data_IF_822228891206
#
_entry.id   IF_822228891206
#
_cell.length_a   1.000
_cell.length_b   1.000
_cell.length_c   1.000
_cell.angle_alpha   90.00
_cell.angle_beta   90.00
_cell.angle_gamma   90.00
#
_symmetry.space_group_name_H-M   'P 1'
#
loop_
_entity.id
_entity.type
_entity.pdbx_description
1 polymer ?
#
# COMPACT_ATOMS: atom_id res chain seq x y z
N UNK A 1 -8.20 -26.47 5.86
CA UNK A 1 -7.10 -25.84 6.47
C UNK A 1 -7.38 -24.03 6.47
N UNK A 2 -6.97 -23.40 8.05
CA UNK A 2 -7.44 -21.81 7.83
C UNK A 2 -6.58 -21.53 6.98
N UNK A 3 -7.60 -20.51 6.37
CA UNK A 3 -7.41 -19.69 5.43
C UNK A 3 -5.92 -18.79 5.80
N UNK A 4 -4.95 -18.07 5.36
CA UNK A 4 -3.91 -17.10 5.66
C UNK A 4 -4.67 -15.81 6.21
N UNK A 5 -3.41 -15.13 6.78
CA UNK A 5 -4.20 -13.98 7.46
C UNK A 5 -3.54 -12.79 6.71
N UNK A 6 -4.19 -11.98 5.80
CA UNK A 6 -3.39 -10.12 5.94
C UNK A 6 -4.17 -9.26 6.33
N UNK A 7 -3.62 -8.44 6.56
CA UNK A 7 -4.06 -6.93 6.90
C UNK A 7 -3.26 -5.69 5.82
N UNK A 8 -4.40 -5.04 4.96
CA UNK A 8 -3.85 -4.43 4.06
C UNK A 8 -4.53 -2.51 4.44
N UNK A 9 -3.39 -1.66 4.65
CA UNK A 9 -3.64 -0.41 4.77
C UNK A 9 -4.35 0.06 3.52
N UNK A 10 -4.70 1.39 3.63
CA UNK A 10 -5.58 2.22 2.75
C UNK A 10 -6.33 1.68 1.66
N UNK A 11 -7.38 0.64 2.51
CA UNK A 11 -8.19 -0.55 2.21
C UNK A 11 -9.59 -0.26 1.80
N UNK A 12 -9.85 1.67 1.80
CA UNK A 12 -11.07 1.71 1.15
C UNK A 12 -11.27 1.83 -0.53
N UNK A 13 -10.50 1.90 -1.25
CA UNK A 13 -10.24 2.33 -2.79
C UNK A 13 -8.75 2.31 -3.23
N UNK A 14 -8.86 1.97 -4.26
CA UNK A 14 -8.11 1.79 -5.11
C UNK A 14 -6.60 0.83 -4.73
N UNK A 15 -5.99 0.40 -4.88
CA UNK A 15 -4.42 -0.33 -5.12
C UNK A 15 -5.09 -0.99 -3.52
N UNK A 16 -5.27 -0.99 -2.91
CA UNK A 16 -5.75 -1.15 -1.12
C UNK A 16 -6.78 -1.88 -1.37
N UNK A 17 -8.36 -1.65 -2.23
CA UNK A 17 -9.34 -2.07 -2.31
C UNK A 17 -9.36 -3.16 -3.12
N UNK A 18 -8.40 -3.06 -4.07
CA UNK A 18 -8.15 -4.16 -4.92
C UNK A 18 -7.30 -5.62 -4.47
N UNK A 19 -6.14 -5.42 -3.78
CA UNK A 19 -5.62 -5.84 -3.14
C UNK A 19 -6.52 -6.92 -2.17
N UNK A 20 -7.43 -6.02 -1.34
CA UNK A 20 -8.43 -7.24 -0.69
C UNK A 20 -9.25 -7.78 -1.27
N UNK A 21 -9.31 -7.20 -2.57
CA UNK A 21 -10.72 -8.26 -3.20
C UNK A 21 -9.81 -9.51 -3.65
N UNK A 22 -8.26 -8.99 -4.36
CA UNK A 22 -7.80 -10.52 -4.88
C UNK A 22 -7.29 -11.33 -3.42
N UNK A 23 -6.95 -11.08 -2.93
CA UNK A 23 -6.72 -11.75 -1.55
C UNK A 23 -7.80 -12.63 -0.83
N UNK A 24 -8.85 -11.80 -0.60
CA UNK A 24 -10.16 -13.03 -0.54
C UNK A 24 -10.56 -13.24 -1.66
N UNK A 25 -10.50 -13.44 -2.41
CA UNK A 25 -11.05 -14.42 -3.81
C UNK A 25 -9.95 -15.62 -3.79
N UNK A 26 -8.53 -15.19 -3.34
CA UNK A 26 -7.63 -16.30 -2.80
C UNK A 26 -8.03 -16.86 -1.94
N UNK A 27 -9.10 -17.02 -1.08
CA UNK A 27 -9.66 -17.66 0.40
C UNK A 27 -8.71 -16.67 1.50
N UNK A 28 -7.97 -15.93 1.51
CA UNK A 28 -7.07 -14.93 2.58
C UNK A 28 -8.23 -14.23 3.85
N UNK A 29 -8.00 -14.04 4.55
CA UNK A 29 -8.88 -13.74 5.82
C UNK A 29 -8.09 -12.23 5.54
N UNK A 30 -8.74 -11.37 5.95
CA UNK A 30 -8.03 -9.71 5.78
C UNK A 30 -8.94 -8.93 6.54
N UNK A 31 -7.98 -8.54 7.35
CA UNK A 31 -8.10 -7.10 7.97
C UNK A 31 -8.20 -5.63 7.08
N UNK A 32 -9.21 -5.51 6.16
CA UNK A 32 -9.30 -3.79 5.68
C UNK A 32 -9.16 -2.82 6.77
N UNK A 33 -8.14 -2.32 6.29
CA UNK A 33 -7.79 -0.51 7.23
C UNK A 33 -7.84 0.14 6.70
N UNK A 34 -8.44 1.40 6.93
CA UNK A 34 -8.36 2.67 6.13
C UNK A 34 -8.68 4.25 7.38
N UNK A 35 -7.71 5.32 6.84
CA UNK A 35 -8.04 6.14 7.81
C UNK A 35 -10.10 6.16 7.77
N UNK A 36 -10.64 6.17 7.00
CA UNK A 36 -12.37 6.37 6.57
C UNK A 36 -12.40 8.27 7.40
N UNK A 37 -11.86 8.96 7.03
CA UNK A 37 -11.88 10.78 7.54
C UNK A 37 -10.71 11.51 6.40
N UNK A 38 -11.33 12.89 5.95
CA UNK A 38 -10.37 13.72 5.42
C UNK A 38 -9.19 13.60 6.59
N UNK A 39 -7.65 14.20 5.79
CA UNK A 39 -6.70 15.20 6.39
C UNK A 39 -6.75 16.73 5.87
N UNK A 40 -7.02 17.62 7.03
CA UNK A 40 -7.21 18.88 6.73
C UNK A 40 -5.75 19.33 6.49
N UNK A 41 -4.37 18.72 6.38
CA UNK A 41 -3.54 19.41 5.61
C UNK A 41 -3.56 19.02 3.87
N UNK A 42 -4.49 18.16 3.36
CA UNK A 42 -5.13 17.66 2.11
C UNK A 42 -5.93 18.29 1.51
N UNK A 43 -6.15 19.17 -0.08
CA UNK A 43 -7.45 19.84 -0.50
C UNK A 43 -8.03 18.86 -1.05
N UNK A 44 -7.94 17.57 -0.88
CA UNK A 44 -8.96 16.50 -1.29
C UNK A 44 -9.26 15.33 -0.79
N UNK A 45 -10.39 14.55 -0.89
CA UNK A 45 -11.59 13.79 0.30
C UNK A 45 -10.29 12.22 0.17
N UNK A 46 -10.39 11.66 0.87
CA UNK A 46 -9.54 10.79 1.22
C UNK A 46 -10.82 9.70 1.03
N UNK A 47 -10.33 8.29 1.70
CA UNK A 47 -10.82 7.37 1.55
C UNK A 47 -12.42 7.47 2.60
N UNK A 48 -13.25 6.53 2.53
CA UNK A 48 -14.60 7.01 3.92
C UNK A 48 -14.84 5.90 3.94
N UNK A 49 -15.67 5.44 5.58
CA UNK A 49 -16.13 4.01 6.11
C UNK A 49 -17.29 3.85 4.75
N UNK A 50 -17.94 4.35 4.30
CA UNK A 50 -18.84 3.85 2.62
C UNK A 50 -18.59 3.19 1.80
N UNK A 51 -17.50 3.91 1.50
CA UNK A 51 -16.42 2.89 1.03
C UNK A 51 -15.02 1.65 1.15
N UNK A 52 -14.89 1.45 3.01
CA UNK A 52 -14.26 0.41 3.23
C UNK A 52 -15.61 -0.58 2.87
N UNK A 53 -16.51 -0.31 3.95
CA UNK A 53 -17.83 -1.53 3.43
C UNK A 53 -18.45 -1.71 2.85
N UNK A 54 -18.70 -0.85 1.70
CA UNK A 54 -18.28 -2.03 -0.01
C UNK A 54 -17.69 -2.91 -0.32
N UNK A 55 -16.04 -2.28 0.12
CA UNK A 55 -14.85 -3.33 0.35
C UNK A 55 -15.32 -5.04 0.62
N UNK A 56 -15.48 -4.37 1.52
CA UNK A 56 -16.52 -5.87 2.88
C UNK A 56 -16.95 -6.34 2.19
N UNK A 57 -18.45 -5.95 1.82
CA UNK A 57 -19.43 -6.28 1.19
C UNK A 57 -19.28 -6.82 0.14
N UNK A 58 -18.31 -6.33 -0.77
CA UNK A 58 -18.30 -7.31 -2.37
C UNK A 58 -17.05 -8.37 -2.15
N UNK A 59 -16.45 -9.09 -0.86
CA UNK A 59 -15.29 -9.82 -1.04
C UNK A 59 -16.57 -11.25 -1.17
N UNK A 60 -16.27 -11.98 -2.01
CA UNK A 60 -16.77 -13.52 -2.00
C UNK A 60 -17.22 -13.92 -0.56
N UNK A 61 -16.28 -14.14 0.32
CA UNK A 61 -16.92 -14.48 1.56
C UNK A 61 -16.84 -13.28 2.87
N UNK A 62 -17.65 -12.32 2.88
CA UNK A 62 -17.56 -10.85 3.57
C UNK A 62 -16.96 -11.40 4.99
N UNK A 63 -17.56 -12.37 5.75
CA UNK A 63 -17.08 -12.89 7.25
C UNK A 63 -15.67 -13.10 7.39
N UNK A 64 -14.99 -13.59 6.32
CA UNK A 64 -13.67 -13.88 5.93
C UNK A 64 -12.94 -12.27 5.93
N UNK A 65 -13.58 -11.14 5.54
CA UNK A 65 -12.85 -9.75 5.91
C UNK A 65 -13.54 -8.55 6.94
N UNK A 66 -12.59 -8.31 7.87
CA UNK A 66 -12.71 -7.41 9.19
C UNK A 66 -12.53 -5.86 8.83
N UNK A 67 -13.51 -5.24 8.46
CA UNK A 67 -12.93 -3.69 8.25
C UNK A 67 -12.54 -2.88 9.66
N UNK A 68 -11.72 -2.22 9.60
CA UNK A 68 -10.50 -1.28 10.63
C UNK A 68 -10.45 0.02 10.36
N UNK A 69 -10.70 0.70 11.10
CA UNK A 69 -10.62 2.19 10.82
C UNK A 69 -9.14 2.55 12.25
N UNK A 70 -8.39 3.18 11.02
CA UNK A 70 -6.96 3.40 11.43
C UNK A 70 -6.46 4.32 10.61
N UNK A 71 -5.89 5.25 11.50
CA UNK A 71 -4.21 6.17 10.95
C UNK A 71 -3.45 5.24 10.91
N UNK A 72 -2.38 5.53 10.05
CA UNK A 72 -1.29 4.30 9.52
C UNK A 72 0.19 5.87 10.64
N UNK A 73 -0.43 6.80 10.46
CA UNK A 73 0.58 7.56 11.44
C UNK A 73 0.75 7.44 12.87
N UNK A 74 -0.66 6.69 13.01
CA UNK A 74 -0.68 6.15 15.09
C UNK A 74 -0.37 4.48 15.19
N UNK A 75 1.01 4.15 15.49
CA UNK A 75 1.26 2.61 15.87
C UNK A 75 0.67 1.90 16.22
N UNK A 76 -0.29 2.57 17.35
CA UNK A 76 -1.41 1.72 18.56
C UNK A 76 -2.35 1.57 18.14
N UNK A 77 -3.10 2.12 17.16
CA UNK A 77 -4.03 2.34 15.87
C UNK A 77 -3.96 0.85 15.33
N UNK A 78 -2.53 1.25 14.74
CA UNK A 78 -1.53 -0.15 13.36
C UNK A 78 -1.85 -1.41 14.54
N UNK A 79 -1.45 -1.29 15.79
CA UNK A 79 -0.90 -2.66 16.99
C UNK A 79 -2.48 -3.22 17.10
N UNK A 80 -3.52 -1.82 17.20
CA UNK A 80 -5.04 -2.85 17.29
C UNK A 80 -5.78 -3.34 16.25
N UNK A 81 -5.08 -3.34 15.32
CA UNK A 81 -5.94 -4.00 13.85
C UNK A 81 -4.56 -5.37 13.36
N UNK A 82 -3.57 -5.64 14.41
CA UNK A 82 -2.60 -6.70 14.17
C UNK A 82 -3.72 -7.89 14.77
N UNK A 83 -4.08 -6.97 16.33
CA UNK A 83 -4.41 -8.02 17.33
C UNK A 83 -5.66 -8.36 16.63
N UNK A 84 -6.52 -7.80 16.40
CA UNK A 84 -7.72 -8.05 15.59
C UNK A 84 -7.64 -9.23 14.60
N UNK A 85 -6.55 -9.26 14.20
CA UNK A 85 -6.40 -10.50 13.16
C UNK A 85 -6.07 -11.67 14.15
N UNK A 86 -5.26 -11.30 15.19
CA UNK A 86 -4.45 -11.81 15.83
C UNK A 86 -5.90 -13.01 16.54
N UNK A 87 -6.57 -12.34 16.96
CA UNK A 87 -8.05 -12.67 18.30
C UNK A 87 -8.78 -13.20 17.09
N UNK A 88 -9.15 -12.70 16.08
CA UNK A 88 -10.25 -13.27 14.96
C UNK A 88 -10.07 -14.73 14.62
N UNK A 89 -8.60 -14.49 14.26
CA UNK A 89 -8.12 -15.99 12.93
C UNK A 89 -6.83 -16.20 13.63
N UNK A 90 -6.07 -16.09 14.64
CA UNK A 90 -5.08 -16.74 15.31
C UNK A 90 -3.89 -16.61 14.91
N UNK A 91 -3.81 -15.60 14.46
CA UNK A 91 -2.14 -14.55 13.69
C UNK A 91 -2.50 -14.15 12.67
N UNK A 92 -1.44 -13.69 11.83
CA UNK A 92 -0.87 -12.93 10.55
C UNK A 92 0.06 -13.35 9.75
N UNK A 93 -0.44 -13.59 8.75
CA UNK A 93 0.87 -13.88 7.18
C UNK A 93 1.09 -12.98 6.51
N UNK A 94 0.27 -12.26 6.56
CA UNK A 94 0.78 -10.94 5.32
C UNK A 94 0.72 -9.51 6.09
N UNK A 95 1.35 -8.73 6.23
CA UNK A 95 1.37 -6.86 5.40
C UNK A 95 1.47 -6.46 4.46
N UNK A 96 0.14 -5.78 4.21
CA UNK A 96 0.82 -4.99 2.73
C UNK A 96 0.21 -3.09 2.78
N UNK A 97 0.99 -2.76 3.33
CA UNK A 97 1.13 -1.03 3.02
C UNK A 97 0.88 -0.43 1.90
N UNK A 98 -0.14 0.17 1.55
CA UNK A 98 -0.99 0.44 0.52
C UNK A 98 -1.01 1.84 1.00
N UNK A 99 -1.31 2.14 2.52
CA UNK A 99 -2.11 3.78 2.15
C UNK A 99 -1.35 4.81 1.70
N UNK A 100 -1.42 5.85 0.99
CA UNK A 100 -0.89 6.89 0.51
C UNK A 100 -1.57 7.94 0.19
N UNK A 101 -1.18 9.04 0.46
CA UNK A 101 -1.62 10.28 0.23
C UNK A 101 -0.96 11.10 -0.84
N UNK A 102 -1.08 12.34 -1.45
CA UNK A 102 -0.27 13.38 -2.48
C UNK A 102 -0.78 14.59 -2.62
N UNK A 103 0.66 15.54 -2.50
CA UNK A 103 0.59 16.79 -2.66
C UNK A 103 1.49 17.12 -3.36
N UNK A 104 1.46 18.38 -3.72
CA UNK A 104 2.55 19.53 -4.63
C UNK A 104 1.40 20.43 -5.48
N UNK A 105 2.31 20.34 -7.26
CA UNK A 105 1.81 20.97 -7.93
C UNK A 105 2.24 22.43 -7.67
N UNK A 106 3.26 22.89 -7.06
CA UNK A 106 4.08 23.48 -7.40
C UNK A 106 5.74 23.55 -7.03
N UNK A 107 6.53 24.17 -7.46
CA UNK A 107 8.40 23.76 -7.14
C UNK A 107 8.74 23.69 -5.50
N UNK A 108 9.35 22.62 -5.35
CA UNK A 108 9.81 22.39 -3.89
C UNK A 108 9.35 22.80 -3.18
N UNK A 109 10.49 24.30 -3.41
CA UNK A 109 10.67 25.33 -2.45
C UNK A 109 9.43 25.98 -1.95
N UNK A 110 8.24 25.86 -3.02
CA UNK A 110 6.61 26.53 -2.31
C UNK A 110 6.08 25.58 -1.90
N UNK A 111 6.13 24.34 -1.56
CA UNK A 111 4.93 23.25 -0.85
C UNK A 111 5.01 23.82 0.16
N UNK A 112 3.49 23.76 0.63
CA UNK A 112 3.48 24.00 2.18
C UNK A 112 3.83 23.31 2.56
N UNK A 113 4.95 23.38 4.08
CA UNK A 113 5.13 22.46 5.09
C UNK A 113 4.12 21.07 5.72
N UNK A 114 2.95 22.00 6.19
CA UNK A 114 1.75 20.52 6.49
C UNK A 114 1.53 19.65 4.81
N UNK A 115 1.49 19.69 3.86
CA UNK A 115 1.42 19.23 2.72
C UNK A 115 2.56 18.24 2.84
N UNK A 116 3.77 18.86 2.47
CA UNK A 116 4.64 17.92 2.59
C UNK A 116 4.86 16.97 3.70
N UNK A 117 4.97 17.22 5.29
CA UNK A 117 4.77 16.50 6.22
C UNK A 117 3.67 15.62 6.23
N UNK A 118 2.43 15.63 5.42
CA UNK A 118 1.36 14.45 5.62
C UNK A 118 1.81 13.73 4.65
N UNK A 119 2.38 14.04 3.43
CA UNK A 119 2.91 13.00 2.31
C UNK A 119 4.02 11.96 3.53
N UNK A 120 4.89 12.69 3.87
CA UNK A 120 5.61 12.22 4.69
C UNK A 120 5.48 11.15 5.69
N UNK A 121 4.72 11.46 6.33
CA UNK A 121 3.83 10.87 7.68
C UNK A 121 3.20 9.46 7.35
N UNK A 122 2.65 9.67 6.05
CA UNK A 122 1.53 8.77 5.49
C UNK A 122 2.24 7.98 4.34
N UNK A 123 3.05 8.40 3.57
CA UNK A 123 3.46 7.22 2.38
C UNK A 123 4.69 6.91 2.50
N UNK A 124 5.68 7.83 4.07
CA UNK A 124 6.73 6.61 4.20
C UNK A 124 6.78 5.86 5.67
N UNK A 125 6.47 7.25 6.65
CA UNK A 125 6.61 6.87 8.14
C UNK A 125 5.06 5.78 8.55
N UNK A 126 3.54 5.79 7.55
CA UNK A 126 2.88 4.39 8.06
C UNK A 126 3.37 3.65 7.62
N UNK A 127 4.22 2.83 6.66
CA UNK A 127 5.00 1.64 5.77
C UNK A 127 6.04 1.40 7.01
N UNK A 128 6.89 2.57 7.71
CA UNK A 128 7.92 2.30 9.25
C UNK A 128 6.73 1.62 10.27
N UNK A 129 5.43 2.49 10.37
CA UNK A 129 4.99 1.70 11.45
C UNK A 129 4.17 0.70 11.28
N UNK A 130 3.60 0.31 10.30
CA UNK A 130 3.14 -0.90 10.35
C UNK A 130 3.94 -2.03 10.18
N UNK A 131 5.22 -1.94 9.50
CA UNK A 131 6.61 -2.44 9.97
C UNK A 131 6.56 -2.64 11.11
N UNK A 132 6.68 -1.95 12.08
CA UNK A 132 6.87 -2.01 13.83
C UNK A 132 6.39 -3.04 14.27
N UNK A 133 4.92 -2.63 14.21
CA UNK A 133 3.56 -3.88 14.71
C UNK A 133 3.45 -4.70 13.57
N UNK A 134 3.62 -5.59 12.89
CA UNK A 134 3.38 -6.19 11.63
C UNK A 134 4.68 -7.00 11.65
N UNK A 135 5.69 -6.70 11.59
CA UNK A 135 6.77 -7.80 11.82
C UNK A 135 6.74 -9.04 12.97
N UNK A 136 6.92 -8.28 14.15
CA UNK A 136 6.95 -8.98 15.26
C UNK A 136 5.61 -10.38 15.01
N UNK A 137 4.36 -9.92 14.62
CA UNK A 137 2.85 -10.86 14.41
C UNK A 137 3.58 -11.62 13.41
N UNK A 138 4.43 -11.34 12.45
CA UNK A 138 4.55 -12.23 11.58
C UNK A 138 6.26 -13.38 11.92
N UNK A 139 6.44 -12.63 12.28
CA UNK A 139 8.03 -13.80 13.30
C UNK A 139 7.26 -14.52 14.61
N UNK A 140 6.08 -14.41 14.83
CA UNK A 140 5.38 -15.02 15.94
C UNK A 140 4.61 -16.27 15.18
N UNK A 141 4.91 -16.73 14.53
CA UNK A 141 3.92 -17.60 13.44
C UNK A 141 5.13 -18.70 13.61
N UNK A 142 4.37 -19.89 14.04
CA UNK A 142 5.09 -21.30 13.88
C UNK A 142 5.98 -21.62 12.86
N UNK A 143 7.31 -22.33 12.61
CA UNK A 143 8.09 -22.82 11.95
C UNK A 143 7.07 -23.92 11.20
N UNK A 144 8.22 -23.86 9.36
CA UNK A 144 7.90 -23.40 9.01
C UNK A 144 7.90 -21.82 8.57
N UNK A 145 7.97 -20.56 8.82
CA UNK A 145 7.37 -19.62 8.64
C UNK A 145 7.42 -19.01 6.98
N UNK A 146 6.20 -18.24 6.97
CA UNK A 146 6.27 -17.53 5.76
C UNK A 146 5.51 -16.44 5.44
N UNK A 147 6.03 -15.79 6.68
CA UNK A 147 5.12 -14.20 6.31
C UNK A 147 5.81 -13.65 5.35
N UNK A 148 4.81 -12.71 4.99
CA UNK A 148 5.00 -11.56 3.69
C UNK A 148 4.80 -9.98 4.54
N UNK A 149 5.94 -9.04 4.07
CA UNK A 149 5.83 -7.30 4.58
C UNK A 149 5.90 -7.08 2.69
N UNK A 150 4.55 -6.52 2.52
CA UNK A 150 4.50 -5.92 1.12
C UNK A 150 4.78 -4.56 1.06
N UNK A 151 5.05 -3.40 0.63
CA UNK A 151 5.10 -2.28 0.31
C UNK A 151 4.46 -1.44 -0.71
N UNK A 152 3.49 -0.63 -0.50
CA UNK A 152 3.26 0.02 -2.27
C UNK A 152 4.45 1.58 -2.43
N UNK A 153 5.74 1.24 -3.26
CA UNK A 153 6.09 2.20 -3.20
C UNK A 153 5.29 3.04 -4.85
N UNK A 154 6.82 3.36 -5.56
CA UNK A 154 6.09 4.24 -6.73
C UNK A 154 6.85 4.10 -8.31
N UNK A 155 6.67 4.12 -9.33
CA UNK A 155 7.61 4.53 -10.28
C UNK A 155 8.35 5.62 -10.16
N UNK A 156 7.78 6.46 -9.17
CA UNK A 156 8.34 7.89 -8.31
C UNK A 156 9.78 7.61 -7.51
N UNK A 157 9.80 6.51 -7.35
CA UNK A 157 10.95 5.97 -6.29
C UNK A 157 12.26 5.80 -7.08
N UNK A 158 12.06 5.74 -8.28
CA UNK A 158 13.35 5.93 -9.45
C UNK A 158 13.24 6.90 -9.97
N UNK A 159 12.16 7.44 -10.47
CA UNK A 159 11.94 8.54 -11.66
C UNK A 159 11.81 10.24 -10.98
N UNK A 160 12.27 11.27 -11.20
CA UNK A 160 12.10 12.65 -10.68
C UNK A 160 10.72 12.83 -11.55
N UNK A 161 10.01 13.22 -10.27
CA UNK A 161 8.25 13.83 -10.84
C UNK A 161 8.56 15.18 -10.12
N UNK A 162 8.20 16.27 -11.05
CA UNK A 162 8.39 17.88 -10.95
C UNK A 162 7.31 17.91 -10.48
N UNK A 163 7.24 18.98 -9.30
CA UNK A 163 6.24 19.54 -8.16
C UNK A 163 5.76 18.15 -7.26
N UNK A 164 6.37 17.56 -7.41
CA UNK A 164 5.99 16.45 -6.17
C UNK A 164 7.35 15.15 -5.85
N UNK A 165 8.33 16.51 -5.16
CA UNK A 165 9.43 16.29 -4.41
C UNK A 165 9.21 15.54 -3.29
N UNK A 166 8.32 15.53 -2.14
CA UNK A 166 7.74 15.13 -1.41
C UNK A 166 7.43 13.44 -1.63
N UNK A 167 6.84 13.61 -1.99
CA UNK A 167 6.43 12.02 -2.73
C UNK A 167 7.31 11.38 -3.53
N UNK A 168 8.19 11.89 -3.97
CA UNK A 168 9.46 10.76 -4.93
C UNK A 168 10.17 10.54 -3.66
N UNK A 169 10.74 11.55 -2.77
CA UNK A 169 11.18 11.41 -1.55
C UNK A 169 10.70 10.15 -0.63
N UNK A 170 9.28 9.97 -0.23
CA UNK A 170 8.65 9.20 0.32
C UNK A 170 8.83 8.00 0.03
N UNK A 171 8.50 7.91 -1.56
CA UNK A 171 8.24 6.46 -2.10
C UNK A 171 9.97 5.86 -2.08
N UNK A 172 11.05 6.75 -2.67
CA UNK A 172 12.26 6.52 -2.48
C UNK A 172 12.54 5.89 -0.92
N UNK A 173 11.79 6.53 -0.26
CA UNK A 173 12.45 5.97 1.34
C UNK A 173 11.80 4.58 1.35
N UNK A 174 10.85 4.25 0.71
CA UNK A 174 9.85 2.86 0.67
C UNK A 174 10.87 1.84 0.45
N UNK A 175 11.19 2.05 -1.11
CA UNK A 175 12.13 1.34 -1.67
C UNK A 175 13.45 0.89 -0.94
N UNK A 176 14.21 1.56 -0.25
CA UNK A 176 15.23 1.89 0.63
C UNK A 176 14.80 1.10 2.03
N UNK A 177 14.10 1.81 2.47
CA UNK A 177 13.74 0.70 3.63
C UNK A 177 13.13 -0.47 3.52
N UNK A 178 12.52 -1.39 2.37
CA UNK A 178 12.17 -2.89 2.09
C UNK A 178 13.62 -3.46 2.20
N UNK A 179 14.58 -2.66 1.37
CA UNK A 179 15.54 -3.52 1.53
C UNK A 179 16.50 -3.74 2.34
N UNK A 180 16.48 -2.80 3.25
CA UNK A 180 17.21 -3.04 4.70
C UNK A 180 16.12 -4.25 5.49
N UNK A 181 15.23 -3.88 5.51
CA UNK A 181 14.34 -4.78 6.13
C UNK A 181 14.38 -6.30 5.50
N UNK A 182 14.38 -6.39 4.26
CA UNK A 182 14.63 -7.87 4.06
C UNK A 182 15.63 -8.42 4.19
N UNK A 183 16.93 -7.84 4.42
CA UNK A 183 18.28 -8.14 5.02
C UNK A 183 18.54 -8.66 6.38
N UNK A 184 17.46 -7.37 6.99
CA UNK A 184 17.20 -7.97 8.95
C UNK A 184 16.46 -9.28 9.22
N UNK A 185 15.50 -9.27 8.35
CA UNK A 185 14.42 -10.84 7.83
C UNK A 185 15.55 -12.04 7.63
N UNK A 186 16.20 -11.75 7.08
CA UNK A 186 17.23 -13.05 6.41
C UNK A 186 17.32 -14.49 7.57
N UNK A 187 17.10 -15.58 6.92
CA UNK A 187 16.78 -16.70 8.05
C UNK A 187 15.56 -17.14 8.71
N UNK A 188 14.97 -16.01 8.87
CA UNK A 188 13.32 -15.81 10.03
C UNK A 188 12.11 -16.69 8.61
N UNK A 189 12.56 -16.79 7.57
CA UNK A 189 11.27 -17.58 6.84
C UNK A 189 10.26 -16.17 6.54
N UNK A 190 10.56 -15.13 6.88
CA UNK A 190 10.02 -13.83 6.58
C UNK A 190 10.36 -12.97 5.20
N UNK A 191 9.74 -12.50 4.18
CA UNK A 191 10.64 -11.92 3.14
C UNK A 191 9.27 -10.34 3.12
N UNK A 192 10.36 -9.89 2.66
CA UNK A 192 9.84 -8.33 2.32
C UNK A 192 10.24 -7.70 0.95
N UNK A 193 9.24 -7.12 0.42
CA UNK A 193 9.34 -6.33 -1.23
C UNK A 193 8.69 -5.60 -1.48
N UNK A 194 8.78 -4.82 -1.99
CA UNK A 194 7.71 -3.47 -2.73
C UNK A 194 7.46 -3.91 -3.89
N UNK A 195 6.06 -2.74 -4.63
CA UNK A 195 5.75 -2.90 -5.79
C UNK A 195 6.19 -1.62 -6.17
N UNK A 196 6.03 -1.41 -7.31
CA UNK A 196 6.54 -0.13 -8.03
C UNK A 196 5.71 0.37 -8.83
N UNK A 197 4.48 0.51 -8.30
CA UNK A 197 3.35 1.27 -9.63
C UNK A 197 3.60 2.22 -10.55
N UNK A 198 3.42 2.10 -11.76
CA UNK A 198 3.34 3.17 -12.70
C UNK A 198 1.76 4.29 -12.72
N UNK A 199 1.16 5.08 -13.19
CA UNK A 199 0.29 5.69 -13.91
C UNK A 199 -1.05 4.92 -13.44
N UNK A 200 -1.66 4.64 -12.40
CA UNK A 200 -2.52 3.72 -11.97
C UNK A 200 -4.26 4.08 -11.81
N UNK A 201 -5.11 3.81 -12.59
CA UNK A 201 -6.50 4.74 -12.20
C UNK A 201 -6.68 4.62 -10.66
N UNK A 202 -6.67 5.47 -9.70
CA UNK A 202 -6.84 6.24 -8.78
C UNK A 202 -7.34 6.91 -8.19
N UNK A 203 -7.66 7.10 -7.28
CA UNK A 203 -8.24 8.97 -6.90
C UNK A 203 -7.12 9.18 -6.72
N UNK A 204 -5.80 8.97 -6.42
CA UNK A 204 -4.56 9.77 -6.34
C UNK A 204 -4.01 10.05 -7.52
N UNK A 205 -4.14 9.04 -8.77
CA UNK A 205 -4.08 10.02 -10.41
C UNK A 205 -4.88 11.01 -10.50
N UNK A 206 -6.31 10.74 -10.31
CA UNK A 206 -7.15 12.21 -10.64
C UNK A 206 -6.84 13.51 -9.85
N UNK A 207 -5.87 12.95 -8.83
CA UNK A 207 -5.23 14.38 -7.88
C UNK A 207 -3.91 14.43 -8.23
N UNK A 208 -3.38 14.05 -8.91
CA UNK A 208 -2.29 14.40 -9.96
C UNK A 208 -2.25 14.91 -10.99
N UNK A 209 -3.39 14.68 -11.93
CA UNK A 209 -3.93 15.42 -12.82
C UNK A 209 -4.15 16.67 -12.70
N UNK A 210 -5.20 17.28 -11.49
CA UNK A 210 -5.54 18.13 -11.05
C UNK A 210 -3.97 19.13 -10.47
N UNK A 211 -3.40 18.42 -9.66
CA UNK A 211 -1.43 18.50 -9.29
C UNK A 211 -1.17 19.81 -10.55
N UNK A 212 -1.21 18.66 -11.64
CA UNK A 212 -0.68 19.48 -12.96
C UNK A 212 -1.41 19.99 -13.89
N UNK A 213 -2.75 20.44 -13.53
CA UNK A 213 -3.68 21.30 -14.51
C UNK A 213 -3.57 20.83 -15.89
N UNK A 214 -3.67 19.00 -15.74
CA UNK A 214 -4.47 18.81 -16.58
C UNK A 214 -6.11 18.00 -17.15
N UNK A 215 -6.21 18.04 -18.45
CA UNK A 215 -8.20 17.97 -17.93
C UNK A 215 -8.69 16.64 -17.07
N UNK A 216 -7.92 15.63 -17.67
CA UNK A 216 -7.91 14.52 -17.18
C UNK A 216 -7.05 13.17 -17.19
N UNK A 217 -7.36 12.34 -15.89
CA UNK A 217 -6.13 11.07 -15.25
C UNK A 217 -5.49 10.59 -16.96
N UNK A 218 -6.63 10.31 -17.53
CA UNK A 218 -6.32 9.49 -18.60
C UNK A 218 -5.30 10.34 -19.80
N UNK A 219 -4.18 11.31 -19.65
CA UNK A 219 -3.45 11.99 -20.44
C UNK A 219 -2.10 11.17 -19.88
N UNK A 220 -2.04 10.52 -18.81
CA UNK A 220 -0.62 10.08 -18.61
C UNK A 220 -0.74 8.51 -18.58
N UNK A 221 -1.55 8.16 -19.69
CA UNK A 221 -1.38 6.91 -20.16
C UNK A 221 -0.34 7.38 -21.57
N UNK A 222 -0.35 8.25 -22.12
CA UNK A 222 0.93 8.30 -23.02
C UNK A 222 2.10 8.26 -22.62
N UNK A 223 2.61 8.49 -21.40
CA UNK A 223 3.72 8.66 -20.80
C UNK A 223 4.09 6.66 -20.36
N UNK A 224 3.55 6.01 -20.23
CA UNK A 224 3.81 4.75 -20.43
C UNK A 224 3.42 3.45 -21.78
N UNK A 225 4.65 3.18 -22.13
CA UNK A 225 5.34 2.14 -23.48
C UNK A 225 3.79 1.47 -23.61
N UNK A 226 2.79 1.02 -22.71
CA UNK A 226 1.53 0.10 -22.94
C UNK A 226 0.91 0.82 -23.38
N UNK A 227 0.76 2.34 -23.25
CA UNK A 227 -0.23 3.15 -24.30
C UNK A 227 -1.53 3.03 -23.51
N UNK A 228 -1.62 2.66 -22.02
CA UNK A 228 -2.57 2.51 -21.33
C UNK A 228 -2.21 3.18 -19.96
N UNK A 229 -3.53 3.21 -19.06
CA UNK A 229 -3.26 3.46 -17.52
C UNK A 229 -2.97 2.15 -17.04
N UNK A 230 -2.58 1.57 -16.01
CA UNK A 230 -2.92 0.11 -15.18
C UNK A 230 -4.07 0.13 -14.41
N UNK A 231 -4.49 -0.85 -14.31
CA UNK A 231 -5.51 -1.03 -13.23
C UNK A 231 -5.16 -1.45 -11.95
N UNK A 232 -5.66 -1.05 -11.23
CA UNK A 232 -5.41 -1.26 -9.39
C UNK A 232 -5.72 -2.96 -9.35
N UNK A 233 -6.48 -3.36 -10.14
CA UNK A 233 -6.18 -4.45 -10.23
C UNK A 233 -4.83 -5.86 -10.62
N UNK A 234 -4.49 -5.35 -12.09
CA UNK A 234 -3.06 -5.81 -12.40
C UNK A 234 -2.03 -5.26 -11.10
N UNK A 235 -1.98 -4.27 -10.39
CA UNK A 235 -0.95 -3.87 -8.95
C UNK A 235 -1.54 -4.95 -7.98
N UNK A 236 -2.29 -4.97 -7.66
CA UNK A 236 -3.17 -6.16 -6.92
C UNK A 236 -2.57 -7.50 -6.87
N UNK A 237 -2.77 -8.16 -8.32
CA UNK A 237 -1.93 -8.89 -8.53
C UNK A 237 -1.03 -9.76 -8.26
N UNK A 238 -0.17 -8.78 -8.88
CA UNK A 238 1.21 -8.77 -8.00
C UNK A 238 1.66 -8.61 -6.84
N UNK A 239 0.97 -7.85 -6.02
CA UNK A 239 0.74 -7.47 -4.76
C UNK A 239 0.34 -9.37 -4.13
N UNK A 240 -0.65 -9.68 -4.86
CA UNK A 240 -1.37 -11.10 -3.65
C UNK A 240 0.24 -11.71 -4.22
N UNK A 241 0.74 -12.05 -5.30
CA UNK A 241 1.62 -13.36 -5.89
C UNK A 241 2.80 -12.84 -4.94
N UNK A 242 3.47 -11.71 -4.32
CA UNK A 242 4.60 -11.34 -3.31
C UNK A 242 3.58 -11.75 -1.86
N UNK A 243 2.58 -11.68 -1.99
CA UNK A 243 1.92 -12.39 -0.57
C UNK A 243 1.98 -13.83 -0.58
N UNK A 244 2.54 -14.46 -1.62
CA UNK A 244 1.54 -15.90 -1.78
C UNK A 244 2.65 -16.18 -1.36
N UNK A 245 2.85 -18.10 -1.70
CA UNK A 245 4.12 -19.09 -1.38
C UNK A 245 4.91 -19.19 -3.13
N UNK A 246 4.24 -18.86 -4.07
CA UNK A 246 5.02 -18.14 -5.33
C UNK A 246 6.38 -17.98 -5.20
N UNK A 247 6.19 -16.42 -4.44
CA UNK A 247 7.49 -15.21 -3.93
C UNK A 247 8.39 -15.43 -3.30
N UNK A 248 7.90 -16.92 -2.82
CA UNK A 248 9.42 -17.19 -1.55
C UNK A 248 10.59 -17.33 -1.81
N UNK A 249 11.10 -17.55 -2.63
CA UNK A 249 12.89 -16.34 -2.98
C UNK A 249 12.67 -15.29 -3.32
N UNK A 250 11.69 -14.49 -3.42
CA UNK A 250 11.70 -13.13 -3.54
C UNK A 250 12.06 -12.50 -1.99
N UNK A 251 13.03 -11.77 -1.75
CA UNK A 251 13.14 -10.42 -0.74
C UNK A 251 14.01 -9.33 -1.11
N UNK A 252 13.46 -8.18 -0.53
CA UNK A 252 14.46 -6.75 -0.96
C UNK A 252 13.85 -6.51 -2.41
N UNK A 253 12.91 -7.34 -3.25
CA UNK A 253 12.46 -6.55 -4.57
C UNK A 253 11.93 -5.51 -4.71
N UNK A 254 11.94 -4.55 -5.75
CA UNK A 254 11.28 -3.68 -5.73
C UNK A 254 10.74 -3.78 -6.98
N UNK A 255 9.19 -4.27 -7.03
CA UNK A 255 8.83 -4.75 -8.77
C UNK A 255 8.25 -3.96 -9.07
N UNK A 256 8.88 -3.32 -10.50
CA UNK A 256 7.87 -2.52 -11.51
C UNK A 256 6.57 -3.44 -11.69
N UNK A 257 5.03 -2.15 -11.77
CA UNK A 257 4.10 -2.70 -12.11
C UNK A 257 3.72 -1.30 -12.68
N UNK A 258 4.36 -0.86 -13.90
CA UNK A 258 4.51 0.73 -14.45
C UNK A 258 3.94 0.83 -15.85
N UNK A 259 3.37 -0.44 -16.43
CA UNK A 259 3.77 -0.41 -17.92
C UNK A 259 4.96 0.00 -18.82
N UNK A 260 6.24 0.15 -18.14
CA UNK A 260 7.26 0.62 -18.55
C UNK A 260 7.65 2.10 -18.21
N UNK A 261 6.59 2.33 -17.55
CA UNK A 261 7.18 4.19 -17.28
C UNK A 261 8.36 4.59 -16.98
N UNK A 262 8.94 3.44 -16.04
CA UNK A 262 10.68 3.60 -15.67
C UNK A 262 11.17 3.55 -16.19
N UNK A 263 11.40 2.84 -17.73
CA UNK A 263 12.61 2.53 -18.09
C UNK A 263 13.27 3.57 -18.96
#
# INVERSE_FOLDING_TARGET
>A
MTGRVALVTGAARGIGAATVAALAADGWRVVAMDLCADDPALPYALGSRAELDRVVAAAPDPAAVAAAEADVRDPDALAAAVRLAEERWGGLDAAVAAAGVIAGGVPAWQVPPGQEQAVLDVDLGGVLNLARVAVPALLRRPEPRRGRFVAVASAAATRGLPMLAAYCAAKAGVAGFVRALAAELGGTGVTANAVSPGSTQTPILDESARLYGLPAAGVFAAQQPLGRLVSPAEVAAVIAFLAGDGASAMTGAVVPVDGGLAL
#
